data_IF_966085870274
#
_entry.id   IF_966085870274
#
_cell.length_a   1.000
_cell.length_b   1.000
_cell.length_c   1.000
_cell.angle_alpha   90.00
_cell.angle_beta   90.00
_cell.angle_gamma   90.00
#
_symmetry.space_group_name_H-M   'P 1'
#
loop_
_entity.id
_entity.type
_entity.pdbx_description
1 polymer ?
#
# COMPACT_ATOMS: atom_id res chain seq x y z
N UNK A 1 5.79 41.53 -52.08
CA UNK A 1 6.20 42.63 -52.18
C UNK A 1 7.46 43.02 -51.07
N UNK A 2 8.51 41.86 -51.67
CA UNK A 2 9.86 42.11 -50.91
C UNK A 2 11.31 42.73 -51.47
N UNK A 3 11.00 43.02 -52.74
CA UNK A 3 11.69 43.70 -53.21
C UNK A 3 11.88 44.70 -53.40
N UNK A 4 11.73 45.72 -52.36
CA UNK A 4 11.52 46.84 -51.81
C UNK A 4 12.55 47.43 -51.32
N UNK A 5 12.61 46.83 -49.89
CA UNK A 5 13.58 47.04 -48.54
C UNK A 5 14.50 47.40 -48.87
N UNK A 6 15.79 46.81 -49.43
CA UNK A 6 16.88 47.23 -49.95
C UNK A 6 17.32 48.59 -50.61
N UNK A 7 16.66 48.76 -51.41
CA UNK A 7 16.15 50.11 -51.97
C UNK A 7 16.15 50.63 -51.34
N UNK A 8 15.20 50.84 -50.03
CA UNK A 8 14.38 51.82 -49.25
C UNK A 8 16.19 52.10 -47.83
N UNK A 9 16.90 50.94 -48.26
CA UNK A 9 18.46 51.05 -46.88
C UNK A 9 19.47 51.84 -46.94
N UNK A 10 19.69 52.23 -46.06
CA UNK A 10 21.29 53.49 -46.25
C UNK A 10 22.48 52.20 -46.15
N UNK A 11 23.36 51.81 -47.30
CA UNK A 11 24.56 51.65 -47.35
C UNK A 11 25.63 51.28 -46.47
N UNK A 12 25.47 52.36 -45.41
CA UNK A 12 26.11 52.84 -44.26
C UNK A 12 25.55 51.44 -42.91
N UNK A 13 24.63 51.86 -42.73
CA UNK A 13 23.74 51.60 -41.39
C UNK A 13 23.04 50.35 -41.81
N UNK A 14 22.68 49.85 -43.16
CA UNK A 14 21.93 49.02 -43.79
C UNK A 14 20.58 48.73 -42.71
N UNK A 15 20.19 49.80 -42.48
CA UNK A 15 18.68 50.35 -42.11
C UNK A 15 18.13 50.91 -42.90
N UNK A 16 16.79 51.36 -42.51
CA UNK A 16 15.97 52.28 -43.41
C UNK A 16 16.20 53.49 -42.77
N UNK A 17 16.19 54.63 -44.52
CA UNK A 17 16.96 55.63 -44.18
C UNK A 17 16.44 56.52 -42.99
N UNK A 18 17.36 56.81 -42.31
CA UNK A 18 16.74 57.88 -41.16
C UNK A 18 17.34 59.59 -41.82
N UNK A 19 16.22 60.59 -41.79
CA UNK A 19 17.04 61.87 -42.76
C UNK A 19 17.94 61.79 -43.61
N UNK A 20 17.19 61.19 -44.80
CA UNK A 20 17.87 60.84 -45.96
C UNK A 20 18.73 62.14 -46.61
N UNK A 21 19.79 62.36 -46.97
CA UNK A 21 20.38 63.34 -47.43
C UNK A 21 21.35 63.12 -48.41
N UNK A 22 20.94 64.03 -49.58
CA UNK A 22 21.54 63.89 -50.88
C UNK A 22 22.67 64.12 -51.16
N UNK A 23 23.79 63.70 -51.28
CA UNK A 23 25.14 64.53 -51.99
C UNK A 23 25.52 64.76 -53.11
N UNK A 24 26.13 66.20 -53.49
CA UNK A 24 25.85 66.19 -55.10
C UNK A 24 26.27 65.67 -56.33
N UNK A 25 26.79 64.22 -55.75
CA UNK A 25 26.75 62.91 -56.80
C UNK A 25 25.66 62.38 -56.66
N UNK A 26 24.50 62.40 -56.12
CA UNK A 26 22.88 62.03 -56.14
C UNK A 26 22.88 60.73 -55.59
N UNK A 27 23.73 60.67 -54.92
CA UNK A 27 23.65 59.48 -53.54
C UNK A 27 23.36 59.78 -52.69
N UNK A 28 22.41 58.79 -51.57
CA UNK A 28 21.60 59.21 -50.99
C UNK A 28 22.38 58.80 -49.10
N UNK A 29 21.88 59.24 -48.28
CA UNK A 29 22.81 58.19 -46.68
C UNK A 29 22.12 59.33 -45.82
N UNK A 30 21.76 58.38 -44.62
CA UNK A 30 21.37 58.98 -43.57
C UNK A 30 22.58 59.95 -42.76
N UNK A 31 21.81 60.99 -42.55
CA UNK A 31 22.85 62.39 -41.95
C UNK A 31 23.41 61.96 -40.98
N UNK A 32 23.02 61.06 -40.13
CA UNK A 32 24.14 60.40 -39.11
C UNK A 32 25.09 59.63 -39.64
N UNK A 33 25.16 58.99 -40.55
CA UNK A 33 25.98 58.19 -41.31
C UNK A 33 26.95 58.89 -41.93
N UNK A 34 26.29 60.21 -42.51
CA UNK A 34 27.63 61.02 -43.29
C UNK A 34 28.54 61.79 -42.21
N UNK A 35 27.64 62.33 -41.02
CA UNK A 35 28.52 63.08 -40.09
C UNK A 35 29.57 61.75 -39.60
N UNK A 36 29.61 60.47 -38.97
CA UNK A 36 30.59 59.88 -38.93
C UNK A 36 31.75 59.23 -40.28
N UNK A 37 31.23 59.40 -41.69
CA UNK A 37 31.98 59.57 -42.32
C UNK A 37 33.23 60.59 -42.05
N UNK A 38 32.29 61.88 -41.95
CA UNK A 38 32.88 63.25 -41.83
C UNK A 38 34.18 63.18 -40.97
N UNK A 39 33.49 62.54 -39.87
CA UNK A 39 34.41 62.58 -38.34
C UNK A 39 35.81 61.65 -38.74
N UNK A 40 35.48 60.86 -39.43
CA UNK A 40 36.26 59.78 -39.64
C UNK A 40 37.62 59.97 -40.32
N UNK A 41 36.94 61.14 -41.48
CA UNK A 41 37.71 61.48 -43.00
C UNK A 41 38.79 62.98 -42.73
N UNK A 42 38.71 63.45 -40.93
CA UNK A 42 39.04 64.33 -40.65
C UNK A 42 40.81 64.94 -40.40
N UNK A 43 41.32 63.71 -41.35
CA UNK A 43 42.73 63.41 -40.31
C UNK A 43 43.55 63.96 -41.67
N UNK A 44 42.59 64.83 -42.69
CA UNK A 44 43.48 65.52 -44.00
C UNK A 44 42.71 66.55 -44.28
N UNK A 45 43.32 67.63 -44.23
CA UNK A 45 43.11 69.14 -45.05
C UNK A 45 43.45 70.35 -43.73
N UNK A 46 44.69 71.07 -43.88
CA UNK A 46 45.37 71.85 -43.62
C UNK A 46 44.71 73.59 -44.38
N UNK A 47 43.98 73.49 -45.48
CA UNK A 47 43.80 74.82 -45.88
C UNK A 47 42.35 74.66 -47.03
N UNK A 48 41.75 75.31 -45.97
CA UNK A 48 40.23 75.70 -46.36
C UNK A 48 39.70 75.95 -45.28
N UNK A 49 38.96 76.96 -44.24
CA UNK A 49 38.29 76.66 -42.83
C UNK A 49 36.78 76.42 -43.60
N UNK A 50 36.62 76.98 -45.00
CA UNK A 50 34.58 77.01 -45.12
C UNK A 50 33.96 75.78 -45.98
N UNK A 51 35.03 74.54 -46.41
CA UNK A 51 34.03 73.54 -46.93
C UNK A 51 35.11 71.93 -46.34
N UNK A 52 34.56 70.79 -46.17
CA UNK A 52 34.93 69.92 -46.57
C UNK A 52 34.72 68.83 -47.40
N UNK A 53 35.85 68.23 -48.16
CA UNK A 53 35.94 67.49 -49.32
C UNK A 53 35.40 66.23 -48.44
N UNK A 54 34.72 65.72 -48.81
CA UNK A 54 34.15 63.82 -48.22
C UNK A 54 34.42 63.05 -49.80
N UNK A 55 34.61 61.96 -49.69
CA UNK A 55 34.38 60.91 -50.65
C UNK A 55 33.28 60.14 -50.34
N UNK A 56 32.52 60.06 -51.53
CA UNK A 56 31.41 58.77 -51.79
C UNK A 56 31.36 58.01 -51.06
N UNK A 57 30.81 57.24 -49.99
CA UNK A 57 30.58 56.04 -49.92
C UNK A 57 30.31 54.78 -51.13
N UNK A 58 30.17 55.08 -52.26
CA UNK A 58 29.20 54.16 -53.33
C UNK A 58 29.92 54.64 -54.63
N UNK A 59 30.14 55.53 -55.08
CA UNK A 59 30.78 56.13 -56.45
C UNK A 59 32.07 56.67 -55.94
N UNK A 60 32.92 56.78 -55.08
CA UNK A 60 34.01 57.26 -54.30
C UNK A 60 34.18 58.59 -55.14
N UNK A 61 33.33 59.28 -55.89
CA UNK A 61 33.49 61.14 -56.00
C UNK A 61 33.88 62.27 -54.68
N UNK A 62 34.87 62.92 -55.00
CA UNK A 62 35.09 63.68 -54.06
C UNK A 62 33.85 65.11 -54.15
N UNK A 63 33.25 64.80 -52.98
CA UNK A 63 32.02 66.27 -53.02
C UNK A 63 32.41 66.95 -51.88
N UNK A 64 32.07 68.47 -52.39
CA UNK A 64 32.18 69.60 -50.73
C UNK A 64 31.34 69.68 -49.73
N UNK A 65 31.55 69.69 -48.83
CA UNK A 65 30.30 69.86 -47.67
C UNK A 65 30.02 71.01 -47.31
N UNK A 66 29.02 71.57 -47.59
CA UNK A 66 28.63 73.11 -46.87
C UNK A 66 29.48 73.31 -45.67
N UNK A 67 29.60 74.59 -45.04
CA UNK A 67 30.15 75.37 -44.17
C UNK A 67 29.09 74.66 -42.41
N UNK A 68 28.07 74.71 -43.01
CA UNK A 68 27.08 74.49 -42.20
C UNK A 68 26.70 72.90 -41.94
N UNK A 69 27.97 72.27 -42.55
CA UNK A 69 27.65 70.99 -42.34
C UNK A 69 26.51 69.90 -42.61
N UNK A 70 26.63 68.67 -42.61
CA UNK A 70 25.52 67.57 -43.53
C UNK A 70 24.08 68.22 -42.92
N UNK A 71 23.24 68.92 -42.39
CA UNK A 71 21.89 69.65 -41.92
C UNK A 71 21.69 70.49 -43.39
N UNK A 72 22.97 71.40 -44.10
CA UNK A 72 23.01 71.84 -45.13
C UNK A 72 22.39 70.76 -46.44
N UNK A 73 22.87 69.90 -46.23
CA UNK A 73 23.01 68.84 -47.83
C UNK A 73 20.59 68.90 -47.77
N UNK A 74 20.73 68.67 -49.33
CA UNK A 74 19.64 68.54 -49.44
C UNK A 74 18.27 67.53 -48.90
N UNK A 75 17.25 67.46 -48.21
CA UNK A 75 16.69 66.29 -48.02
C UNK A 75 16.34 65.68 -49.25
N UNK A 76 16.35 64.10 -49.06
CA UNK A 76 15.74 63.59 -50.43
C UNK A 76 14.60 63.16 -50.31
N UNK A 77 13.43 64.43 -50.00
CA UNK A 77 11.92 64.02 -49.88
C UNK A 77 11.00 63.32 -50.61
N UNK A 78 11.25 62.96 -51.73
CA UNK A 78 10.77 61.69 -52.34
C UNK A 78 10.74 60.21 -51.83
N UNK A 79 12.40 60.20 -51.41
CA UNK A 79 12.51 58.87 -50.68
C UNK A 79 12.21 58.73 -49.14
N UNK A 80 12.07 60.02 -48.09
CA UNK A 80 11.12 60.25 -47.29
C UNK A 80 9.77 60.30 -47.36
N UNK A 81 9.26 60.62 -48.53
CA UNK A 81 7.51 60.22 -48.57
C UNK A 81 7.20 58.59 -48.81
N UNK A 82 8.18 58.40 -49.82
CA UNK A 82 8.31 56.99 -49.79
C UNK A 82 8.63 55.90 -48.41
N UNK A 83 9.20 56.44 -47.51
CA UNK A 83 9.43 55.79 -46.26
C UNK A 83 8.28 55.84 -45.39
N UNK A 84 8.09 56.93 -45.42
CA UNK A 84 6.65 57.44 -44.54
C UNK A 84 5.69 56.69 -44.77
N UNK A 85 5.18 56.53 -45.94
CA UNK A 85 4.20 55.53 -46.54
C UNK A 85 4.40 54.17 -46.29
N UNK A 86 5.90 53.68 -46.61
CA UNK A 86 6.30 51.99 -46.07
C UNK A 86 5.78 51.63 -44.31
N UNK A 87 6.01 53.01 -44.07
CA UNK A 87 6.24 52.82 -41.94
C UNK A 87 4.46 53.09 -41.96
N UNK A 88 3.89 53.65 -42.88
CA UNK A 88 2.35 54.15 -42.57
C UNK A 88 1.52 52.58 -42.65
N UNK A 89 2.25 51.45 -43.91
CA UNK A 89 1.77 50.61 -43.60
C UNK A 89 2.01 49.49 -42.56
N UNK A 90 0.70 48.90 -41.63
CA UNK A 90 1.03 48.56 -40.71
C UNK A 90 1.95 47.25 -40.83
N UNK A 91 3.12 47.38 -40.57
CA UNK A 91 3.90 45.93 -40.72
C UNK A 91 4.59 45.77 -39.07
N UNK A 92 3.38 45.55 -38.23
CA UNK A 92 3.55 44.92 -36.83
C UNK A 92 4.85 44.22 -36.60
N UNK A 93 5.00 43.15 -37.39
CA UNK A 93 6.05 42.30 -37.70
C UNK A 93 7.54 42.69 -37.14
N UNK A 94 7.98 43.99 -37.31
CA UNK A 94 9.37 44.29 -36.74
C UNK A 94 9.47 44.41 -35.40
N UNK A 95 10.32 43.13 -35.07
CA UNK A 95 10.54 42.94 -33.72
C UNK A 95 11.93 44.05 -33.72
N UNK A 96 11.60 44.81 -32.30
CA UNK A 96 13.11 45.30 -32.34
C UNK A 96 14.02 44.76 -31.02
N UNK A 97 15.35 44.99 -30.93
CA UNK A 97 15.80 44.94 -29.98
C UNK A 97 15.90 45.27 -28.66
N UNK A 98 15.86 44.54 -27.59
CA UNK A 98 15.64 45.40 -26.06
C UNK A 98 16.61 46.13 -25.92
N UNK A 99 17.81 46.17 -26.14
CA UNK A 99 18.83 46.65 -25.64
C UNK A 99 19.10 48.28 -26.59
N UNK A 100 19.07 48.23 -27.77
CA UNK A 100 19.62 49.13 -28.47
C UNK A 100 18.14 49.57 -29.38
N UNK A 101 18.28 50.81 -28.90
CA UNK A 101 16.73 51.68 -29.21
C UNK A 101 16.35 51.43 -30.76
N UNK A 102 15.18 51.08 -31.10
CA UNK A 102 14.85 51.14 -32.60
C UNK A 102 15.36 49.87 -33.47
N UNK A 103 16.24 49.82 -33.26
CA UNK A 103 17.30 48.56 -33.80
C UNK A 103 16.40 47.40 -34.23
N UNK A 104 16.07 46.84 -35.39
CA UNK A 104 15.40 46.05 -35.81
C UNK A 104 16.31 44.53 -35.57
N UNK A 105 15.62 43.75 -35.29
CA UNK A 105 16.33 42.00 -34.83
C UNK A 105 16.23 41.39 -36.02
N UNK A 106 16.98 41.55 -37.12
CA UNK A 106 16.99 41.10 -38.66
C UNK A 106 18.37 39.90 -38.38
N UNK A 107 18.63 39.77 -38.02
CA UNK A 107 19.90 38.66 -37.42
C UNK A 107 19.95 37.28 -36.85
N UNK A 108 19.74 35.93 -37.50
CA UNK A 108 19.85 34.49 -36.26
C UNK A 108 21.48 34.55 -35.68
N UNK A 109 21.61 34.66 -33.90
CA UNK A 109 23.13 34.08 -34.17
C UNK A 109 22.81 32.28 -33.91
N UNK A 110 24.10 31.78 -34.30
CA UNK A 110 23.83 30.38 -34.63
C UNK A 110 24.31 30.22 -33.10
N UNK A 111 25.39 30.38 -32.70
CA UNK A 111 25.73 30.29 -31.34
C UNK A 111 25.00 30.18 -29.97
N UNK A 112 24.02 31.31 -30.08
CA UNK A 112 23.10 31.60 -28.80
C UNK A 112 21.72 31.33 -29.21
N UNK A 113 21.47 31.00 -30.34
CA UNK A 113 20.58 30.17 -30.71
C UNK A 113 18.89 32.00 -30.84
N UNK A 114 19.34 32.73 -30.94
CA UNK A 114 18.44 34.16 -30.41
C UNK A 114 18.43 34.67 -31.79
N UNK A 115 17.45 35.43 -32.06
CA UNK A 115 17.38 36.98 -32.58
C UNK A 115 18.45 38.42 -31.99
N UNK A 116 18.90 39.10 -33.14
CA UNK A 116 19.41 39.93 -32.67
C UNK A 116 20.04 41.13 -33.74
N UNK A 117 20.36 42.25 -33.76
CA UNK A 117 20.27 43.30 -34.38
C UNK A 117 21.41 43.71 -34.76
N UNK A 118 21.96 45.01 -36.10
CA UNK A 118 23.38 45.02 -36.28
C UNK A 118 24.02 45.63 -34.88
N UNK A 119 23.73 46.01 -34.10
CA UNK A 119 24.75 46.74 -33.06
C UNK A 119 25.35 45.71 -32.13
N UNK A 120 24.53 44.81 -31.86
CA UNK A 120 24.64 43.52 -30.94
C UNK A 120 25.79 42.74 -32.11
N UNK A 121 25.92 42.38 -33.43
CA UNK A 121 26.77 41.81 -33.87
C UNK A 121 27.78 42.68 -33.73
N UNK A 122 28.71 44.25 -34.37
CA UNK A 122 29.22 44.82 -34.74
C UNK A 122 29.86 45.54 -33.40
N UNK A 123 29.55 46.22 -32.36
CA UNK A 123 29.80 46.90 -31.18
C UNK A 123 29.18 46.31 -29.63
N UNK A 124 28.63 45.15 -29.77
CA UNK A 124 27.95 44.52 -28.55
C UNK A 124 28.39 43.05 -28.47
N UNK A 125 27.24 42.13 -27.66
CA UNK A 125 27.77 41.17 -27.08
C UNK A 125 27.80 40.15 -28.16
N UNK A 126 27.85 40.01 -29.36
CA UNK A 126 27.47 39.07 -30.17
C UNK A 126 28.89 39.22 -31.30
N UNK A 127 29.30 40.16 -31.04
CA UNK A 127 30.89 40.59 -31.58
C UNK A 127 31.68 39.15 -32.05
N UNK A 128 32.06 38.98 -33.45
CA UNK A 128 32.58 37.70 -33.67
C UNK A 128 31.85 36.09 -33.79
N UNK A 129 30.30 36.20 -32.96
CA UNK A 129 29.68 34.64 -33.31
C UNK A 129 29.47 34.76 -34.65
N UNK A 130 29.36 33.15 -35.11
CA UNK A 130 28.48 33.04 -36.25
C UNK A 130 27.54 33.39 -36.32
N UNK A 131 26.69 33.66 -37.48
CA UNK A 131 25.64 34.25 -37.38
C UNK A 131 25.05 33.57 -38.56
N UNK A 132 23.34 33.99 -39.50
CA UNK A 132 22.58 32.90 -40.33
C UNK A 132 21.84 34.55 -40.82
N UNK A 133 21.18 34.59 -41.86
CA UNK A 133 20.15 35.16 -42.42
C UNK A 133 18.64 34.40 -41.64
N UNK A 134 17.61 35.22 -41.60
CA UNK A 134 16.45 34.96 -40.67
C UNK A 134 15.81 33.57 -41.54
N UNK A 135 15.88 33.72 -42.82
CA UNK A 135 15.63 32.97 -43.66
C UNK A 135 15.98 31.67 -43.62
N UNK A 136 17.21 31.52 -43.76
CA UNK A 136 17.90 30.50 -43.58
C UNK A 136 18.18 29.66 -42.51
N UNK A 137 18.09 30.73 -41.55
CA UNK A 137 18.22 30.38 -39.67
C UNK A 137 16.49 29.46 -39.42
N UNK A 138 15.23 30.21 -39.71
CA UNK A 138 14.20 29.51 -39.94
C UNK A 138 13.87 28.52 -40.35
N UNK A 139 14.42 27.93 -41.55
CA UNK A 139 14.36 26.86 -42.35
C UNK A 139 15.46 25.75 -41.56
N UNK A 140 16.34 25.78 -41.12
CA UNK A 140 17.44 25.17 -40.67
C UNK A 140 16.32 24.93 -38.85
N UNK A 141 16.04 25.87 -38.21
CA UNK A 141 15.51 25.31 -36.82
C UNK A 141 14.41 24.91 -37.19
N UNK A 142 13.07 24.96 -38.35
CA UNK A 142 11.87 24.25 -38.50
C UNK A 142 12.27 22.83 -38.32
N UNK A 143 13.45 22.34 -39.41
CA UNK A 143 13.73 21.14 -39.95
C UNK A 143 14.28 20.52 -38.77
N UNK A 144 15.20 20.96 -37.90
CA UNK A 144 15.78 20.57 -36.89
C UNK A 144 14.71 19.94 -35.61
N UNK A 145 13.50 20.74 -35.41
CA UNK A 145 12.62 20.74 -34.63
C UNK A 145 12.29 19.59 -34.69
N UNK A 146 11.60 19.10 -36.07
CA UNK A 146 11.01 17.98 -36.77
C UNK A 146 11.79 17.08 -36.18
N UNK A 147 13.04 17.38 -36.74
CA UNK A 147 13.63 16.12 -36.48
C UNK A 147 14.49 15.46 -35.05
N UNK A 148 14.17 16.32 -34.19
CA UNK A 148 14.13 16.43 -32.54
C UNK A 148 12.85 15.88 -32.12
N UNK A 149 11.58 16.19 -32.44
CA UNK A 149 10.20 15.57 -32.54
C UNK A 149 10.65 13.70 -32.76
N UNK A 150 11.00 13.45 -33.80
CA UNK A 150 11.28 12.43 -34.50
C UNK A 150 11.83 11.06 -33.76
N UNK A 151 12.55 11.78 -33.12
CA UNK A 151 13.31 11.12 -31.57
C UNK A 151 12.71 10.59 -30.40
N UNK A 152 11.47 11.15 -30.16
CA UNK A 152 10.72 11.49 -29.12
C UNK A 152 9.78 10.23 -29.41
N UNK A 153 9.92 9.84 -30.46
CA UNK A 153 8.97 8.89 -30.98
C UNK A 153 9.74 7.31 -31.32
N UNK A 154 11.20 7.36 -31.23
CA UNK A 154 12.05 6.02 -31.30
C UNK A 154 11.28 5.22 -30.98
N UNK A 155 12.03 3.84 -31.04
CA UNK A 155 12.03 2.75 -30.13
C UNK A 155 11.78 2.33 -28.87
N UNK A 156 13.01 3.95 -28.15
CA UNK A 156 12.92 3.84 -26.70
C UNK A 156 11.88 3.87 -26.09
N UNK A 157 10.73 5.35 -26.81
CA UNK A 157 9.51 5.67 -26.01
C UNK A 157 8.48 4.28 -26.31
N UNK A 158 8.45 3.87 -26.91
CA UNK A 158 7.54 2.72 -27.68
C UNK A 158 7.98 1.54 -26.29
N UNK A 159 9.28 0.95 -25.84
CA UNK A 159 9.44 0.65 -24.95
C UNK A 159 9.22 0.96 -23.49
N UNK A 160 9.26 1.80 -23.32
CA UNK A 160 8.60 2.71 -22.79
C UNK A 160 7.46 2.32 -22.00
N UNK A 161 6.65 2.32 -22.57
CA UNK A 161 4.85 2.49 -23.04
C UNK A 161 5.05 0.82 -22.67
N UNK A 162 5.42 -0.21 -23.43
CA UNK A 162 5.01 -1.26 -23.09
C UNK A 162 5.79 -1.84 -21.88
N UNK A 163 6.60 -1.38 -21.09
CA UNK A 163 7.16 -1.39 -19.91
C UNK A 163 6.41 -0.80 -18.69
N UNK A 164 5.54 -0.04 -19.25
CA UNK A 164 4.72 0.07 -18.21
C UNK A 164 3.05 -0.47 -18.47
N UNK A 165 2.65 -0.90 -19.28
CA UNK A 165 1.84 -1.98 -19.26
C UNK A 165 1.94 -3.15 -19.23
N UNK A 166 3.10 -3.55 -18.98
CA UNK A 166 3.84 -4.58 -18.48
C UNK A 166 3.33 -4.81 -16.57
N UNK A 167 3.97 -3.83 -16.59
CA UNK A 167 4.21 -3.65 -15.13
C UNK A 167 2.44 -3.29 -14.81
N UNK A 168 2.01 -2.49 -14.89
CA UNK A 168 0.29 -2.57 -14.57
C UNK A 168 -0.14 -3.84 -14.62
N UNK A 169 0.05 -4.61 -15.64
CA UNK A 169 -0.18 -5.58 -15.67
C UNK A 169 -0.04 -6.90 -14.19
N UNK A 170 1.40 -6.78 -14.39
CA UNK A 170 2.00 -8.17 -13.16
C UNK A 170 1.30 -7.30 -11.75
N UNK A 171 1.29 -5.95 -11.80
CA UNK A 171 0.71 -5.54 -10.43
C UNK A 171 -0.42 -6.09 -10.39
N UNK A 172 -1.60 -5.67 -11.36
CA UNK A 172 -2.92 -6.25 -11.06
C UNK A 172 -2.70 -8.04 -10.77
N UNK A 173 -2.04 -8.78 -11.45
CA UNK A 173 -1.81 -10.33 -10.97
C UNK A 173 -1.58 -10.45 -9.97
N UNK A 174 -0.42 -9.68 -9.00
CA UNK A 174 -0.23 -9.38 -7.67
C UNK A 174 -0.70 -9.25 -7.10
N UNK A 175 -1.86 -8.43 -7.22
CA UNK A 175 -3.00 -8.06 -6.48
C UNK A 175 -4.24 -8.85 -6.30
N UNK A 176 -4.51 -9.57 -7.54
CA UNK A 176 -5.32 -10.54 -7.80
C UNK A 176 -4.72 -11.50 -6.45
N UNK A 177 -3.88 -12.22 -6.72
CA UNK A 177 -3.25 -13.28 -6.17
C UNK A 177 -3.26 -12.85 -4.80
N UNK A 178 -3.03 -11.74 -4.03
CA UNK A 178 -3.32 -11.14 -2.39
C UNK A 178 -4.51 -11.32 -2.24
N UNK A 179 -5.49 -10.53 -3.05
CA UNK A 179 -6.91 -10.60 -2.89
C UNK A 179 -7.26 -12.15 -2.48
N UNK A 180 -7.48 -13.30 -3.80
CA UNK A 180 -7.79 -14.29 -3.21
C UNK A 180 -7.08 -15.44 -2.25
N UNK A 181 -6.01 -14.75 -1.82
CA UNK A 181 -5.05 -15.44 -0.78
C UNK A 181 -6.07 -14.84 0.40
N UNK A 182 -6.29 -13.66 0.45
CA UNK A 182 -7.26 -12.88 1.80
C UNK A 182 -8.48 -13.81 1.73
N UNK A 183 -9.44 -13.90 0.38
CA UNK A 183 -10.62 -14.51 0.66
C UNK A 183 -10.44 -16.53 1.75
N UNK A 184 -9.21 -16.71 0.71
CA UNK A 184 -8.98 -17.90 1.21
C UNK A 184 -8.98 -18.50 2.99
N UNK A 185 -8.09 -17.14 3.16
CA UNK A 185 -7.94 -17.84 5.01
C UNK A 185 -9.34 -17.29 5.42
N UNK A 186 -9.95 -15.69 5.33
CA UNK A 186 -11.22 -15.65 5.53
C UNK A 186 -11.59 -16.79 5.55
N UNK A 187 -12.39 -17.87 4.47
CA UNK A 187 -13.11 -18.74 3.76
C UNK A 187 -12.77 -19.80 4.78
N UNK A 188 -11.41 -19.91 5.51
CA UNK A 188 -10.89 -21.02 6.28
C UNK A 188 -11.20 -21.08 7.35
N UNK A 189 -10.87 -19.16 7.96
CA UNK A 189 -11.51 -19.36 9.71
C UNK A 189 -13.17 -19.49 9.89
N UNK A 190 -13.66 -18.74 8.33
CA UNK A 190 -15.04 -19.07 8.53
C UNK A 190 -15.47 -20.54 9.16
N UNK A 191 -15.03 -21.72 7.74
CA UNK A 191 -15.67 -22.79 8.33
C UNK A 191 -15.40 -23.29 9.21
N UNK A 192 -14.14 -22.99 10.11
CA UNK A 192 -13.55 -23.75 11.14
C UNK A 192 -14.41 -23.16 12.39
N UNK A 193 -14.87 -21.46 12.31
CA UNK A 193 -15.54 -21.61 13.96
C UNK A 193 -17.13 -21.77 13.20
N UNK A 194 -17.62 -22.18 12.43
CA UNK A 194 -18.99 -22.67 12.08
C UNK A 194 -18.89 -23.84 12.30
N UNK A 195 -17.74 -24.89 11.95
CA UNK A 195 -18.04 -26.11 12.84
C UNK A 195 -17.77 -26.43 14.21
N UNK A 196 -16.75 -25.89 15.12
CA UNK A 196 -16.72 -25.29 16.14
C UNK A 196 -17.91 -24.95 16.70
N UNK A 197 -18.81 -23.82 16.67
CA UNK A 197 -20.25 -23.63 16.48
C UNK A 197 -21.27 -25.15 16.44
N UNK A 198 -21.23 -25.61 15.27
CA UNK A 198 -22.06 -26.79 15.27
C UNK A 198 -21.76 -27.56 16.21
N UNK A 199 -20.46 -27.55 16.72
CA UNK A 199 -20.39 -28.88 17.31
C UNK A 199 -20.39 -28.46 18.93
N UNK A 200 -20.29 -27.24 19.30
CA UNK A 200 -21.05 -26.53 20.69
C UNK A 200 -22.25 -26.86 21.05
N UNK A 201 -22.71 -26.37 19.64
CA UNK A 201 -24.53 -26.83 19.59
C UNK A 201 -25.11 -28.55 19.84
N UNK A 202 -24.46 -28.77 19.23
CA UNK A 202 -24.99 -30.54 19.21
C UNK A 202 -24.91 -30.82 20.64
N UNK A 203 -23.27 -30.41 21.53
CA UNK A 203 -23.16 -31.07 23.05
C UNK A 203 -24.05 -30.82 23.64
N UNK A 204 -25.28 -28.85 23.64
CA UNK A 204 -25.78 -28.41 24.65
C UNK A 204 -27.00 -28.97 24.33
N UNK A 205 -27.48 -29.49 23.11
CA UNK A 205 -28.75 -30.18 22.46
C UNK A 205 -28.52 -31.32 23.62
N UNK A 206 -27.54 -32.51 23.35
CA UNK A 206 -27.41 -33.47 24.04
C UNK A 206 -27.93 -33.33 25.86
N UNK A 207 -27.02 -32.06 26.00
CA UNK A 207 -27.32 -32.27 27.63
C UNK A 207 -28.61 -31.86 27.89
N UNK A 208 -29.30 -30.63 27.03
CA UNK A 208 -30.95 -30.38 27.09
C UNK A 208 -31.41 -31.41 26.90
N UNK A 209 -31.52 -32.28 26.22
CA UNK A 209 -32.36 -33.99 25.90
C UNK A 209 -32.05 -34.57 27.54
N UNK A 210 -31.05 -34.69 27.71
CA UNK A 210 -30.98 -35.29 29.55
C UNK A 210 -31.75 -34.59 30.48
N UNK A 211 -31.86 -33.04 30.41
CA UNK A 211 -32.40 -32.11 31.29
C UNK A 211 -34.32 -32.64 31.25
N UNK A 212 -34.32 -32.94 30.07
CA UNK A 212 -36.06 -32.89 29.87
C UNK A 212 -36.75 -34.80 30.15
N UNK A 213 -35.43 -35.18 30.24
CA UNK A 213 -35.86 -36.21 30.59
C UNK A 213 -35.51 -36.84 31.92
N UNK A 214 -34.40 -35.91 32.44
CA UNK A 214 -34.76 -35.95 34.10
C UNK A 214 -35.85 -35.52 34.79
N UNK A 215 -36.37 -34.36 34.01
CA UNK A 215 -37.88 -34.01 34.44
C UNK A 215 -38.86 -35.09 34.62
N UNK A 216 -38.72 -35.38 33.39
CA UNK A 216 -40.06 -36.64 32.90
C UNK A 216 -39.81 -37.61 33.46
N UNK A 217 -38.87 -38.15 34.30
CA UNK A 217 -38.73 -39.42 35.64
C UNK A 217 -39.25 -39.27 36.72
N UNK A 218 -38.54 -37.34 37.17
CA UNK A 218 -39.11 -37.07 38.83
C UNK A 218 -39.79 -36.22 39.04
N UNK A 219 -40.44 -35.22 38.09
CA UNK A 219 -41.75 -34.59 38.50
C UNK A 219 -42.97 -35.46 38.74
N UNK A 220 -42.99 -36.71 37.98
CA UNK A 220 -44.34 -37.45 38.15
C UNK A 220 -44.06 -37.74 39.68
N UNK A 221 -42.96 -38.00 40.18
CA UNK A 221 -43.01 -38.91 41.14
C UNK A 221 -42.93 -37.81 42.77
N UNK A 222 -42.27 -36.58 42.33
CA UNK A 222 -42.58 -35.33 43.82
C UNK A 222 -43.75 -35.14 43.61
N UNK A 223 -44.57 -34.88 42.18
CA UNK A 223 -46.69 -34.53 42.37
C UNK A 223 -47.04 -35.53 43.32
N UNK A 224 -46.35 -37.19 42.75
CA UNK A 224 -47.59 -37.92 43.17
C UNK A 224 -46.91 -37.80 44.87
N UNK A 225 -45.99 -37.51 45.65
CA UNK A 225 -45.93 -37.49 47.22
C UNK A 225 -46.06 -36.51 47.43
N UNK A 226 -46.20 -34.92 46.82
CA UNK A 226 -46.46 -33.85 47.20
C UNK A 226 -48.43 -33.84 47.07
N UNK A 227 -48.97 -34.57 46.70
CA UNK A 227 -50.51 -35.10 46.95
C UNK A 227 -50.69 -35.91 48.09
N UNK A 228 -49.86 -36.55 48.39
CA UNK A 228 -49.44 -37.80 49.66
C UNK A 228 -49.35 -36.93 50.71
N UNK A 229 -48.21 -35.43 50.40
CA UNK A 229 -48.51 -34.56 51.71
C UNK A 229 -49.59 -33.94 51.90
N UNK A 230 -50.09 -33.25 51.24
CA UNK A 230 -51.08 -32.79 51.17
C UNK A 230 -52.32 -32.69 51.99
N UNK A 231 -52.40 -34.11 51.35
CA UNK A 231 -54.10 -35.34 52.16
C UNK A 231 -53.67 -35.64 53.30
N UNK A 232 -52.48 -35.99 53.92
CA UNK A 232 -52.38 -36.46 55.04
C UNK A 232 -52.07 -34.61 55.82
N UNK A 233 -51.81 -33.68 55.37
CA UNK A 233 -52.27 -31.86 56.21
C UNK A 233 -53.54 -32.00 56.19
N UNK A 234 -54.56 -31.90 55.31
CA UNK A 234 -55.96 -32.16 54.89
C UNK A 234 -56.64 -32.72 56.28
N UNK A 235 -56.07 -34.29 56.29
CA UNK A 235 -56.37 -34.73 57.84
C UNK A 235 -56.01 -34.44 59.38
N UNK A 236 -54.73 -33.95 59.41
CA UNK A 236 -54.32 -33.00 60.13
C UNK A 236 -55.67 -31.83 60.69
N UNK A 237 -55.77 -31.27 59.89
CA UNK A 237 -56.68 -30.11 59.96
C UNK A 237 -58.08 -30.51 60.32
N UNK A 238 -58.76 -31.84 59.53
CA UNK A 238 -59.83 -32.44 60.15
C UNK A 238 -59.72 -32.92 61.25
N UNK A 239 -59.18 -33.57 61.90
CA UNK A 239 -58.67 -34.19 63.28
C UNK A 239 -58.88 -32.87 64.01
N UNK A 240 -58.34 -31.53 63.96
CA UNK A 240 -58.66 -30.08 64.66
C UNK A 240 -59.49 -30.13 64.88
N UNK A 241 -60.76 -30.15 63.60
CA UNK A 241 -62.31 -29.83 64.04
C UNK A 241 -62.91 -30.99 64.51
N UNK A 242 -62.77 -31.94 64.64
CA UNK A 242 -63.20 -33.07 65.12
C UNK A 242 -62.72 -33.23 66.22
N UNK A 243 -61.71 -33.08 67.14
CA UNK A 243 -61.39 -32.60 68.56
C UNK A 243 -62.18 -31.62 68.93
N UNK A 244 -63.21 -30.40 67.91
CA UNK A 244 -63.98 -29.41 68.93
C UNK A 244 -65.01 -29.37 68.94
N UNK A 245 -66.00 -30.82 67.93
CA UNK A 245 -66.94 -31.31 67.98
C UNK A 245 -67.43 -31.91 69.36
N UNK A 246 -68.68 -30.90 69.81
CA UNK A 246 -69.53 -31.05 71.19
C UNK A 246 -70.69 -32.22 71.09
N UNK A 247 -71.28 -32.74 69.76
CA UNK A 247 -71.89 -33.88 70.34
C UNK A 247 -71.30 -34.84 69.93
N UNK A 248 -71.54 -35.70 70.78
CA UNK A 248 -71.37 -37.74 71.01
C UNK A 248 -71.28 -37.97 69.87
N UNK A 249 -72.56 -37.70 68.79
CA UNK A 249 -73.13 -38.82 67.50
C UNK A 249 -72.38 -38.13 66.71
N UNK A 250 -72.31 -36.63 66.38
CA UNK A 250 -71.59 -36.20 65.26
C UNK A 250 -70.18 -36.64 65.23
N UNK A 251 -69.62 -36.64 66.64
CA UNK A 251 -67.92 -36.95 67.02
C UNK A 251 -67.64 -38.63 66.35
N UNK A 252 -68.60 -39.32 67.01
CA UNK A 252 -68.44 -40.65 66.59
C UNK A 252 -68.73 -40.98 65.04
N UNK A 253 -68.82 -40.42 63.86
CA UNK A 253 -69.55 -40.49 62.81
C UNK A 253 -68.23 -39.65 62.25
N UNK A 254 -67.78 -38.23 62.47
CA UNK A 254 -66.57 -37.66 62.05
C UNK A 254 -65.08 -38.37 62.23
N UNK A 255 -65.15 -38.98 63.77
CA UNK A 255 -64.07 -39.57 63.77
C UNK A 255 -63.52 -41.00 62.92
N UNK A 256 -65.15 -41.46 62.74
CA UNK A 256 -64.96 -42.67 62.33
C UNK A 256 -65.06 -42.79 60.64
N UNK A 257 -64.93 -41.61 60.09
CA UNK A 257 -64.67 -41.15 58.58
C UNK A 257 -63.21 -40.88 58.68
N UNK A 258 -62.94 -39.90 59.36
CA UNK A 258 -61.50 -39.61 59.98
C UNK A 258 -60.08 -40.91 59.95
N UNK A 259 -61.09 -41.86 60.75
CA UNK A 259 -59.70 -43.52 60.98
C UNK A 259 -60.21 -44.28 59.21
N UNK A 260 -60.83 -44.29 58.51
CA UNK A 260 -61.12 -44.48 57.35
C UNK A 260 -60.15 -43.76 56.35
N UNK A 261 -60.48 -42.27 56.72
CA UNK A 261 -59.23 -41.93 55.48
C UNK A 261 -57.61 -41.61 55.94
N UNK A 262 -57.27 -41.96 57.55
CA UNK A 262 -56.25 -41.89 57.90
C UNK A 262 -55.47 -43.64 57.36
N UNK A 263 -56.36 -44.72 57.10
CA UNK A 263 -56.06 -45.95 56.70
C UNK A 263 -55.82 -45.70 55.38
N UNK A 264 -56.52 -45.45 54.62
CA UNK A 264 -56.33 -45.10 53.01
C UNK A 264 -55.09 -44.56 52.67
N UNK A 265 -54.62 -43.42 53.71
CA UNK A 265 -53.98 -42.46 53.24
C UNK A 265 -52.42 -43.97 53.74
N UNK A 266 -52.01 -44.43 55.04
CA UNK A 266 -51.06 -45.41 55.44
C UNK A 266 -50.93 -46.49 54.26
N UNK A 267 -52.13 -47.04 53.13
CA UNK A 267 -51.77 -48.16 52.88
C UNK A 267 -51.42 -47.68 51.37
N UNK A 268 -51.28 -46.53 50.78
CA UNK A 268 -51.05 -45.95 49.52
C UNK A 268 -49.74 -46.44 49.53
N UNK A 269 -49.41 -46.96 47.98
CA UNK A 269 -47.98 -47.54 48.16
C UNK A 269 -46.80 -45.80 47.51
N UNK A 270 -45.70 -45.78 48.39
CA UNK A 270 -44.85 -45.30 47.84
C UNK A 270 -43.96 -45.06 46.77
N UNK A 271 -43.45 -44.86 45.65
CA UNK A 271 -42.41 -44.84 44.23
C UNK A 271 -41.54 -45.73 44.96
N UNK A 272 -40.94 -45.95 44.19
CA UNK A 272 -39.62 -46.47 43.66
C UNK A 272 -38.65 -45.58 43.38
N UNK A 273 -37.64 -44.62 44.04
CA UNK A 273 -36.96 -43.87 43.45
C UNK A 273 -35.13 -44.43 42.76
N UNK A 274 -34.89 -44.29 41.74
CA UNK A 274 -34.05 -45.02 41.22
C UNK A 274 -33.09 -43.62 40.86
N UNK A 275 -31.78 -44.02 41.36
CA UNK A 275 -30.88 -42.64 40.92
C UNK A 275 -30.36 -42.58 39.33
N UNK A 276 -30.76 -41.71 39.02
CA UNK A 276 -29.75 -41.36 37.40
C UNK A 276 -28.37 -41.00 37.83
N UNK A 277 -27.82 -41.49 36.90
CA UNK A 277 -25.94 -41.20 36.55
C UNK A 277 -25.88 -40.90 35.43
N UNK A 278 -25.02 -39.55 35.17
CA UNK A 278 -24.73 -39.04 33.76
C UNK A 278 -23.67 -39.45 33.43
N UNK A 279 -23.81 -40.40 32.31
CA UNK A 279 -22.22 -41.05 32.26
C UNK A 279 -21.70 -40.68 30.41
N UNK A 280 -20.63 -40.50 29.69
CA UNK A 280 -19.03 -39.63 30.51
C UNK A 280 -19.85 -38.40 30.88
N UNK A 281 -18.97 -37.90 31.77
CA UNK A 281 -19.55 -36.40 32.31
C UNK A 281 -18.35 -35.44 31.04
N UNK A 282 -19.36 -34.25 30.42
CA UNK A 282 -18.57 -33.49 29.58
C UNK A 282 -17.37 -33.40 29.88
N UNK A 283 -17.84 -32.31 31.18
CA UNK A 283 -16.21 -31.63 31.39
C UNK A 283 -15.30 -32.64 31.42
N UNK A 284 -14.94 -33.53 31.70
CA UNK A 284 -13.60 -34.51 31.31
C UNK A 284 -13.52 -34.90 30.20
N UNK A 285 -14.59 -34.90 29.37
CA UNK A 285 -14.65 -35.25 27.43
C UNK A 285 -13.60 -34.11 27.46
N UNK A 286 -14.14 -32.78 27.10
CA UNK A 286 -13.43 -31.79 27.12
C UNK A 286 -12.44 -31.71 27.64
N UNK A 287 -11.78 -32.14 29.07
CA UNK A 287 -10.67 -31.99 29.23
C UNK A 287 -9.20 -33.11 28.57
N UNK A 288 -9.65 -34.15 28.27
CA UNK A 288 -8.60 -35.30 28.27
C UNK A 288 -9.08 -35.69 26.98
N UNK A 289 -10.34 -35.38 25.85
CA UNK A 289 -10.40 -36.13 24.65
C UNK A 289 -9.92 -34.43 23.57
N UNK A 290 -11.03 -33.24 24.18
CA UNK A 290 -10.92 -32.31 23.14
C UNK A 290 -9.44 -31.83 22.89
N UNK A 291 -8.65 -31.72 24.14
CA UNK A 291 -7.69 -30.60 24.09
C UNK A 291 -6.22 -31.41 23.40
N UNK A 292 -6.54 -32.50 22.95
CA UNK A 292 -5.75 -33.34 21.99
C UNK A 292 -5.87 -33.31 20.57
N UNK A 293 -7.31 -32.70 20.20
CA UNK A 293 -8.22 -33.25 18.82
C UNK A 293 -7.72 -32.36 17.90
N UNK A 294 -7.03 -32.76 16.50
CA UNK A 294 -6.81 -32.45 15.42
C UNK A 294 -7.64 -31.36 15.24
N UNK A 295 -7.86 -30.17 14.84
CA UNK A 295 -8.77 -29.28 14.00
C UNK A 295 -9.96 -30.04 13.05
N UNK A 296 -8.84 -30.92 12.11
CA UNK A 296 -9.43 -31.45 10.90
C UNK A 296 -10.64 -32.53 11.29
N UNK A 297 -10.74 -33.16 12.46
CA UNK A 297 -10.63 -34.18 13.42
C UNK A 297 -12.22 -33.68 14.23
N UNK A 298 -12.60 -32.74 14.67
CA UNK A 298 -13.61 -32.00 15.42
C UNK A 298 -15.13 -32.60 15.03
N UNK A 299 -15.32 -32.49 13.78
CA UNK A 299 -16.83 -33.72 13.44
C UNK A 299 -16.85 -35.12 13.53
N UNK A 300 -15.45 -35.41 13.30
CA UNK A 300 -15.52 -36.82 13.90
C UNK A 300 -15.48 -36.95 15.48
N UNK A 301 -15.18 -36.33 16.19
CA UNK A 301 -15.75 -36.78 17.66
C UNK A 301 -16.85 -37.00 17.76
N UNK A 302 -17.36 -38.23 18.41
CA UNK A 302 -18.75 -38.71 18.96
C UNK A 302 -19.26 -37.60 19.79
N UNK A 303 -20.47 -37.37 19.64
CA UNK A 303 -21.31 -36.69 19.99
C UNK A 303 -21.50 -37.94 21.41
N UNK A 304 -20.65 -37.28 22.82
CA UNK A 304 -21.28 -38.34 24.15
C UNK A 304 -22.39 -38.75 24.37
N UNK A 305 -22.94 -40.68 23.81
CA UNK A 305 -23.99 -41.00 23.66
C UNK A 305 -24.18 -40.83 25.37
N UNK A 306 -25.14 -40.14 25.85
CA UNK A 306 -25.06 -40.19 27.70
C UNK A 306 -26.28 -41.08 27.73
N UNK A 307 -26.24 -41.97 28.34
CA UNK A 307 -26.88 -42.74 28.91
C UNK A 307 -27.34 -42.91 30.30
N UNK A 308 -28.82 -42.54 30.71
CA UNK A 308 -28.73 -42.69 32.11
C UNK A 308 -29.16 -44.40 32.02
N UNK A 309 -27.90 -44.78 33.37
CA UNK A 309 -28.07 -45.89 33.47
C UNK A 309 -28.72 -45.84 34.95
N UNK A 310 -29.73 -46.85 35.19
CA UNK A 310 -30.22 -47.11 36.61
C UNK A 310 -29.62 -48.19 37.31
N UNK A 311 -29.19 -48.08 38.55
CA UNK A 311 -27.88 -48.52 39.52
C UNK A 311 -28.16 -50.25 39.04
N UNK A 312 -27.67 -51.14 38.73
CA UNK A 312 -27.65 -52.31 39.40
C UNK A 312 -27.32 -52.40 40.62
N UNK A 313 -27.85 -53.48 41.19
CA UNK A 313 -27.03 -53.91 42.98
C UNK A 313 -25.80 -53.84 42.33
N UNK A 314 -24.79 -53.46 42.74
CA UNK A 314 -23.38 -53.89 43.53
C UNK A 314 -23.17 -53.94 44.84
N UNK A 315 -22.99 -55.36 45.36
CA UNK A 315 -23.54 -55.27 46.25
C UNK A 315 -21.53 -54.72 47.23
N UNK A 316 -21.94 -54.73 48.54
CA UNK A 316 -21.12 -54.40 49.39
C UNK A 316 -19.50 -54.26 49.15
N UNK A 317 -18.76 -53.39 49.41
CA UNK A 317 -17.45 -53.59 49.82
C UNK A 317 -16.77 -52.45 50.38
N UNK A 318 -17.01 -51.89 51.95
CA UNK A 318 -16.21 -51.51 52.86
C UNK A 318 -15.70 -50.41 52.56
N UNK A 319 -15.96 -49.00 53.27
CA UNK A 319 -15.41 -48.09 53.72
C UNK A 319 -14.17 -48.19 54.28
N UNK A 320 -12.60 -47.68 53.78
CA UNK A 320 -11.37 -47.60 54.07
C UNK A 320 -10.70 -47.11 53.66
N UNK A 321 -10.50 -45.73 54.16
CA UNK A 321 -8.91 -44.90 53.66
C UNK A 321 -8.25 -44.22 52.33
N UNK A 322 -8.70 -42.97 52.33
CA UNK A 322 -8.03 -41.77 51.84
C UNK A 322 -6.47 -42.04 51.29
N UNK A 323 -5.93 -42.44 50.32
CA UNK A 323 -4.51 -41.72 50.24
C UNK A 323 -3.03 -42.88 48.51
N UNK A 324 -3.96 -41.69 47.75
CA UNK A 324 -3.58 -41.84 46.77
C UNK A 324 -2.42 -43.21 45.78
N UNK A 325 -2.89 -43.64 45.13
CA UNK A 325 -2.46 -44.86 44.37
C UNK A 325 -3.23 -45.25 43.13
N UNK A 326 -3.17 -44.60 41.70
CA UNK A 326 -3.25 -45.50 40.82
C UNK A 326 -2.64 -44.55 39.37
N UNK A 327 -1.40 -44.73 39.01
CA UNK A 327 -1.01 -44.68 37.71
C UNK A 327 0.30 -45.50 37.13
N UNK A 328 0.03 -46.66 37.66
CA UNK A 328 0.92 -47.79 36.22
C UNK A 328 -0.23 -48.74 35.77
N UNK A 329 -0.63 -48.10 34.48
CA UNK A 329 -0.42 -49.32 32.91
C UNK A 329 -0.32 -47.53 31.68
N UNK A 330 0.69 -47.77 31.50
CA UNK A 330 0.44 -47.19 30.16
C UNK A 330 1.91 -48.02 29.96
N UNK A 331 2.48 -48.84 28.75
CA UNK A 331 3.85 -49.27 28.35
C UNK A 331 4.98 -48.47 28.59
N UNK A 332 5.81 -48.49 28.72
CA UNK A 332 7.51 -48.39 28.59
C UNK A 332 8.00 -48.23 27.22
N UNK A 333 7.62 -47.07 27.15
CA UNK A 333 8.67 -46.32 26.31
C UNK A 333 10.23 -46.46 26.17
N UNK A 334 10.46 -47.54 26.26
CA UNK A 334 12.22 -47.76 25.98
C UNK A 334 12.73 -46.08 26.10
N UNK A 335 13.27 -45.69 26.93
CA UNK A 335 13.88 -44.11 26.77
C UNK A 335 15.28 -44.07 25.88
N UNK A 336 15.14 -45.22 25.54
CA UNK A 336 16.43 -45.76 24.76
C UNK A 336 15.57 -45.44 22.78
N UNK A 337 14.66 -45.43 22.99
CA UNK A 337 13.84 -45.75 21.78
C UNK A 337 13.04 -43.92 21.50
N UNK A 338 13.17 -43.18 22.67
CA UNK A 338 12.75 -41.80 22.61
C UNK A 338 13.98 -40.83 22.22
N UNK A 339 14.78 -41.09 22.75
CA UNK A 339 16.24 -40.62 22.11
C UNK A 339 16.81 -40.86 20.80
N UNK A 340 17.15 -42.26 20.41
CA UNK A 340 17.37 -42.75 18.78
C UNK A 340 16.14 -42.18 17.99
N UNK A 341 14.67 -42.01 18.24
CA UNK A 341 13.63 -40.90 17.46
C UNK A 341 14.30 -39.50 17.54
N UNK A 342 14.46 -38.75 18.24
CA UNK A 342 15.13 -37.30 18.74
C UNK A 342 16.80 -37.60 18.12
N UNK A 343 17.76 -38.47 18.07
CA UNK A 343 18.75 -38.06 17.28
C UNK A 343 17.99 -38.72 15.71
N UNK A 344 17.65 -39.17 15.63
CA UNK A 344 16.97 -39.16 13.99
C UNK A 344 16.88 -37.88 13.21
N UNK A 345 15.51 -37.28 14.08
CA UNK A 345 15.28 -36.28 13.74
C UNK A 345 16.11 -34.80 13.51
N UNK A 346 17.17 -35.05 14.58
CA UNK A 346 18.19 -34.40 14.38
C UNK A 346 19.08 -34.55 13.43
N UNK A 347 19.18 -35.85 12.83
CA UNK A 347 20.32 -36.00 11.77
C UNK A 347 19.12 -35.89 10.25
N UNK A 348 18.07 -35.56 10.34
CA UNK A 348 17.55 -35.38 9.32
C UNK A 348 17.27 -34.04 8.73
N UNK A 349 17.21 -33.55 9.75
CA UNK A 349 17.22 -31.83 10.24
C UNK A 349 19.01 -31.05 9.55
N UNK A 350 20.11 -31.89 10.21
CA UNK A 350 20.83 -31.61 9.59
C UNK A 350 21.40 -32.08 8.16
N UNK A 351 20.90 -32.75 7.61
CA UNK A 351 21.39 -34.12 6.13
C UNK A 351 20.17 -33.02 5.64
N UNK A 352 19.33 -32.22 5.95
CA UNK A 352 18.71 -31.33 5.02
C UNK A 352 19.19 -29.74 5.01
N UNK A 353 19.86 -29.65 5.67
CA UNK A 353 20.73 -28.46 6.01
C UNK A 353 22.66 -28.44 5.70
N UNK A 354 22.91 -29.38 4.38
CA UNK A 354 23.71 -29.18 3.99
C UNK A 354 23.79 -29.12 2.33
N UNK A 355 23.73 -28.83 1.33
CA UNK A 355 23.44 -26.81 0.99
C UNK A 355 22.96 -27.33 -0.51
N UNK A 356 21.91 -26.20 -0.52
CA UNK A 356 21.07 -25.70 -1.83
C UNK A 356 22.16 -24.58 -2.30
N UNK A 357 23.11 -24.66 -1.78
CA UNK A 357 23.83 -23.50 -1.98
C UNK A 357 24.74 -23.18 -3.68
N UNK A 358 24.64 -23.86 -4.34
CA UNK A 358 25.42 -23.47 -5.36
C UNK A 358 24.38 -23.56 -6.81
N UNK A 359 23.23 -23.37 -6.49
CA UNK A 359 22.25 -23.00 -7.94
C UNK A 359 21.87 -21.85 -7.93
N UNK A 360 21.25 -21.42 -6.49
CA UNK A 360 20.54 -20.13 -6.53
C UNK A 360 21.18 -18.67 -6.03
N UNK A 361 22.25 -18.91 -6.01
CA UNK A 361 23.41 -17.49 -5.87
C UNK A 361 23.75 -17.08 -7.52
N UNK A 362 23.66 -17.46 -8.33
CA UNK A 362 23.98 -17.28 -10.03
C UNK A 362 22.92 -16.24 -10.35
N UNK A 363 21.34 -16.13 -10.01
CA UNK A 363 20.52 -15.65 -10.95
C UNK A 363 19.93 -14.05 -9.61
N UNK A 364 20.62 -13.57 -9.02
CA UNK A 364 19.93 -12.14 -8.65
C UNK A 364 20.98 -11.37 -8.53
N UNK A 365 20.58 -9.99 -8.80
CA UNK A 365 21.18 -8.43 -8.52
C UNK A 365 21.66 -8.08 -7.42
N UNK A 366 22.94 -8.11 -7.43
CA UNK A 366 24.00 -7.46 -6.14
C UNK A 366 23.51 -6.51 -5.13
N UNK A 367 22.16 -6.23 -4.91
CA UNK A 367 21.95 -5.32 -3.89
C UNK A 367 20.55 -6.45 -3.08
N UNK A 368 19.98 -7.30 -3.89
CA UNK A 368 19.44 -8.39 -3.16
C UNK A 368 20.19 -9.36 -2.56
N UNK A 369 21.40 -9.35 -2.43
CA UNK A 369 22.23 -10.58 -1.80
C UNK A 369 22.48 -9.74 -0.69
N UNK A 370 23.10 -8.45 -0.23
CA UNK A 370 23.07 -8.28 0.95
C UNK A 370 22.34 -7.77 2.50
N UNK A 371 21.04 -7.88 1.66
CA UNK A 371 19.88 -7.80 2.61
C UNK A 371 19.73 -9.51 2.74
N UNK A 372 19.25 -10.22 1.70
CA UNK A 372 19.20 -11.57 2.05
C UNK A 372 20.39 -12.32 2.95
N UNK A 373 21.50 -12.04 2.98
CA UNK A 373 23.03 -11.95 3.55
C UNK A 373 22.42 -11.61 4.94
N UNK A 374 22.25 -10.57 5.27
CA UNK A 374 22.06 -9.86 6.82
C UNK A 374 20.80 -10.64 7.20
N UNK A 375 19.58 -10.56 6.90
CA UNK A 375 18.78 -11.41 7.54
C UNK A 375 18.93 -13.10 7.50
N UNK A 376 19.93 -13.60 6.82
CA UNK A 376 20.13 -14.94 7.62
C UNK A 376 20.96 -14.81 8.34
N UNK A 377 21.77 -13.74 8.21
CA UNK A 377 23.15 -14.12 9.08
C UNK A 377 22.23 -13.74 10.57
N UNK A 378 21.26 -13.35 10.81
CA UNK A 378 20.16 -12.96 11.76
C UNK A 378 19.34 -14.07 12.18
N UNK A 379 19.08 -14.52 11.42
CA UNK A 379 18.27 -15.99 11.67
C UNK A 379 19.05 -17.28 11.88
N UNK A 380 20.36 -17.18 11.18
CA UNK A 380 21.45 -18.32 11.87
C UNK A 380 21.79 -18.29 13.08
N UNK A 381 21.81 -16.97 13.63
CA UNK A 381 22.34 -16.25 15.20
C UNK A 381 21.12 -16.52 16.10
N UNK A 382 20.21 -16.49 15.78
CA UNK A 382 18.76 -16.47 16.47
C UNK A 382 18.75 -17.95 16.84
N UNK A 383 19.01 -18.81 15.28
CA UNK A 383 18.73 -20.40 15.50
C UNK A 383 20.27 -21.05 16.56
N UNK A 384 21.11 -20.52 16.38
CA UNK A 384 22.40 -20.83 17.62
C UNK A 384 21.90 -20.71 19.07
N UNK A 385 21.20 -19.70 19.07
CA UNK A 385 20.78 -19.17 20.51
C UNK A 385 19.64 -20.40 21.23
N UNK A 386 19.10 -20.56 19.99
CA UNK A 386 17.82 -21.71 20.37
C UNK A 386 18.79 -22.87 20.83
N UNK A 387 19.64 -23.23 19.99
CA UNK A 387 20.54 -24.46 19.99
C UNK A 387 20.93 -24.86 21.84
N UNK A 388 21.79 -23.06 21.78
CA UNK A 388 22.56 -23.28 23.15
C UNK A 388 21.59 -23.55 23.99
N UNK A 389 20.22 -22.68 24.57
CA UNK A 389 19.33 -22.96 25.36
C UNK A 389 18.85 -24.33 25.51
N UNK A 390 18.83 -24.74 24.03
CA UNK A 390 18.19 -26.03 24.18
C UNK A 390 19.46 -27.08 24.95
N UNK A 391 20.66 -27.19 24.54
CA UNK A 391 21.98 -27.67 24.87
C UNK A 391 21.90 -27.14 26.54
N UNK A 392 21.76 -26.37 26.94
CA UNK A 392 21.89 -25.53 28.32
C UNK A 392 21.38 -26.42 29.57
N UNK A 393 19.71 -26.52 28.68
CA UNK A 393 18.49 -26.99 29.48
C UNK A 393 18.49 -28.83 29.51
N UNK A 394 19.16 -29.28 28.66
CA UNK A 394 19.39 -30.92 28.16
C UNK A 394 20.59 -31.07 29.40
N UNK A 395 21.76 -30.18 29.47
CA UNK A 395 22.24 -30.64 30.44
C UNK A 395 22.24 -30.43 31.40
N UNK A 396 21.22 -29.72 32.31
CA UNK A 396 20.78 -29.81 33.62
C UNK A 396 19.56 -30.54 34.04
N UNK A 397 19.10 -31.08 33.18
CA UNK A 397 17.85 -31.80 32.69
C UNK A 397 18.86 -33.51 33.33
N UNK A 398 20.14 -33.23 32.85
CA UNK A 398 21.06 -34.71 33.04
C UNK A 398 21.70 -34.24 34.33
N UNK A 399 22.05 -33.29 34.58
CA UNK A 399 22.71 -32.85 36.04
C UNK A 399 21.69 -33.48 37.23
N UNK A 400 20.22 -33.28 36.89
CA UNK A 400 19.50 -33.49 37.61
C UNK A 400 18.90 -34.86 37.63
N UNK A 401 18.98 -35.58 36.87
CA UNK A 401 18.57 -37.16 36.59
C UNK A 401 19.63 -37.73 37.13
N UNK A 402 20.96 -37.27 37.22
CA UNK A 402 22.44 -37.95 37.55
C UNK A 402 22.25 -37.25 39.20
N UNK A 403 21.83 -36.43 39.75
CA UNK A 403 21.79 -36.36 41.32
C UNK A 403 20.52 -37.38 41.77
N UNK A 404 19.43 -37.58 41.03
CA UNK A 404 18.18 -38.46 41.03
C UNK A 404 18.87 -39.80 41.44
N UNK A 405 19.57 -40.23 40.93
CA UNK A 405 20.15 -41.94 40.51
C UNK A 405 20.89 -42.26 41.38
N UNK A 406 21.75 -41.14 42.33
CA UNK A 406 22.76 -40.83 43.21
C UNK A 406 22.63 -41.09 44.45
N UNK A 407 20.93 -41.21 44.80
CA UNK A 407 20.69 -41.52 46.17
C UNK A 407 20.13 -42.69 46.46
#
# INVERSE_FOLDING_TARGET
>A
MHHFEEELTCSICYSIFEDPRVLPCSHTFCRNCLEGVIQLSSNFSIWRPLRVPLKCPNCRSIVEIPAAGTEALPINFALKAIIEKYQQEDHSDVTTCSEHYRQPLNVYCLLDRKLVCGHCLTIGKHNGHPIDDLHSAYRKEKETSGKLLEQLTDKHWTDVCLLIEKLKEQKSQCESIVQEDKKAVVQYFRKLSDTLEHKKQALLTVLDEINTHILEEYEPLIEKLKKIREEQLELMSLNTSVQKEESPLLFLEKVNDLHQRVRALKQKQLPDVKPVEIHPRIGHLLKDVWSKTEIGQINKLLTPKIKLIPKRKLCSKGRGKEGRQSREFLQAVNPLAGLLLFVLLVVTVISLHKPASSVVIKATPAYVSEFLLLIYQDFCTHLQNIVDVLCQTCNLLMEFVGRMTSL
#
